data_IF_332653891918
#
_entry.id   IF_332653891918
#
_cell.length_a   1.000
_cell.length_b   1.000
_cell.length_c   1.000
_cell.angle_alpha   90.00
_cell.angle_beta   90.00
_cell.angle_gamma   90.00
#
_symmetry.space_group_name_H-M   'P 1'
#
loop_
_entity.id
_entity.type
_entity.pdbx_description
1 polymer ?
#
# COMPACT_ATOMS: atom_id res chain seq x y z
N UNK A 1 10.04 10.06 -5.78
CA UNK A 1 10.31 9.48 -3.99
C UNK A 1 8.73 8.56 -4.19
N UNK A 2 7.90 9.36 -4.17
CA UNK A 2 7.11 8.18 -3.52
C UNK A 2 6.61 7.13 -4.42
N UNK A 3 6.75 7.27 -5.74
CA UNK A 3 6.48 5.57 -6.86
C UNK A 3 7.32 4.87 -6.67
N UNK A 4 9.06 5.18 -6.34
CA UNK A 4 9.89 4.86 -6.05
C UNK A 4 9.13 4.01 -4.41
N UNK A 5 9.19 4.52 -3.07
CA UNK A 5 9.15 3.93 -2.06
C UNK A 5 7.17 2.61 -2.31
N UNK A 6 6.59 3.06 -2.86
CA UNK A 6 5.79 2.46 -3.40
C UNK A 6 6.55 0.86 -4.23
N UNK A 7 7.12 1.21 -5.35
CA UNK A 7 7.69 0.04 -6.22
C UNK A 7 9.05 -1.04 -5.20
N UNK A 8 9.44 -0.37 -4.24
CA UNK A 8 10.02 -1.36 -3.05
C UNK A 8 9.05 -2.00 -2.32
N UNK A 9 7.95 -1.10 -1.63
CA UNK A 9 6.56 -1.67 -0.86
C UNK A 9 6.30 -3.10 -1.47
N UNK A 10 6.06 -2.84 -2.75
CA UNK A 10 5.45 -3.91 -3.63
C UNK A 10 6.46 -4.71 -3.92
N UNK A 11 7.62 -4.84 -3.16
CA UNK A 11 8.13 -6.09 -3.78
C UNK A 11 8.60 -6.54 -1.86
N UNK A 12 8.25 -6.17 -1.50
CA UNK A 12 7.98 -6.37 0.52
C UNK A 12 7.38 -7.61 0.71
N UNK A 13 8.33 -8.60 1.08
CA UNK A 13 7.18 -9.99 1.18
C UNK A 13 6.82 -9.99 2.01
N UNK A 14 6.88 -9.34 3.38
CA UNK A 14 6.23 -9.48 4.26
C UNK A 14 4.61 -8.23 4.49
N UNK A 15 4.73 -7.48 3.71
CA UNK A 15 3.82 -6.64 3.34
C UNK A 15 2.53 -7.73 2.84
N UNK A 16 3.37 -8.00 1.69
CA UNK A 16 2.27 -8.97 0.51
C UNK A 16 1.34 -10.11 1.35
N UNK A 17 2.68 -10.58 1.84
CA UNK A 17 1.61 -11.88 2.67
C UNK A 17 0.23 -11.30 3.57
N UNK A 18 0.76 -9.87 4.03
CA UNK A 18 -0.23 -9.19 5.35
C UNK A 18 -1.24 -9.40 4.43
N UNK A 19 -1.27 -8.53 3.02
CA UNK A 19 -2.01 -8.03 2.74
C UNK A 19 -2.75 -9.80 2.00
N UNK A 20 -2.50 -10.66 1.06
CA UNK A 20 -2.75 -11.89 1.03
C UNK A 20 -3.38 -12.74 1.70
N UNK A 21 -3.02 -12.16 2.99
CA UNK A 21 -4.11 -13.34 4.37
C UNK A 21 -4.79 -12.17 4.94
N UNK A 22 -5.48 -11.08 4.34
CA UNK A 22 -6.02 -10.21 4.99
C UNK A 22 -5.97 -9.39 5.99
N UNK A 23 -5.06 -9.38 6.22
CA UNK A 23 -4.44 -8.36 7.40
C UNK A 23 -4.37 -6.99 6.83
N UNK A 24 -5.25 -6.22 7.58
CA UNK A 24 -5.18 -4.84 7.07
C UNK A 24 -6.62 -4.63 7.07
N UNK A 25 -7.17 -5.35 6.63
CA UNK A 25 -8.98 -5.56 6.72
C UNK A 25 -9.08 -5.26 5.23
N UNK A 26 -10.28 -4.82 4.91
CA UNK A 26 -10.86 -4.39 3.87
C UNK A 26 -9.63 -3.94 1.85
N UNK A 27 -9.72 -4.46 1.03
CA UNK A 27 -8.90 -3.44 -0.01
C UNK A 27 -9.14 -2.17 -0.06
N UNK A 28 -9.73 -1.33 0.41
CA UNK A 28 -10.02 -0.42 0.34
C UNK A 28 -9.05 0.84 1.48
N UNK A 29 -9.50 -0.42 3.04
CA UNK A 29 -8.59 0.20 3.91
C UNK A 29 -6.62 -0.59 3.72
N UNK A 30 -6.35 -1.37 3.41
CA UNK A 30 -5.41 -1.75 2.93
C UNK A 30 -4.88 -0.36 2.08
N UNK A 31 -5.17 -0.10 0.61
CA UNK A 31 -5.17 0.94 0.01
C UNK A 31 -4.76 1.72 0.55
N UNK A 32 -5.58 3.02 1.64
CA UNK A 32 -5.41 3.74 2.80
C UNK A 32 -4.64 3.55 3.37
N UNK A 33 -4.21 2.37 3.96
CA UNK A 33 -2.42 2.55 4.86
C UNK A 33 -1.66 2.23 4.06
N UNK A 34 -1.47 1.68 2.87
CA UNK A 34 -0.03 1.69 2.29
C UNK A 34 0.10 3.28 1.48
N UNK A 35 -1.06 3.90 1.14
CA UNK A 35 -0.64 5.04 0.58
C UNK A 35 -0.26 5.96 1.82
N UNK A 36 -0.78 5.62 3.72
CA UNK A 36 -0.20 6.19 4.38
C UNK A 36 1.07 5.91 4.94
N UNK A 37 1.36 4.55 4.86
CA UNK A 37 2.96 4.35 5.01
C UNK A 37 3.55 4.86 4.23
N UNK A 38 3.86 5.13 2.89
CA UNK A 38 4.59 5.69 1.94
C UNK A 38 4.62 6.97 2.30
N UNK A 39 3.86 7.90 2.54
CA UNK A 39 3.78 9.09 3.18
C UNK A 39 4.38 9.44 4.71
N UNK A 40 4.18 8.13 5.31
CA UNK A 40 5.41 8.67 6.34
C UNK A 40 6.82 7.86 6.33
N UNK A 41 7.11 7.01 5.64
CA UNK A 41 8.04 7.20 5.11
C UNK A 41 8.84 8.13 4.87
N UNK A 42 8.26 8.91 3.48
CA UNK A 42 9.10 10.35 2.66
C UNK A 42 9.04 11.24 4.34
N UNK A 43 7.93 11.10 4.94
CA UNK A 43 8.27 12.14 5.68
C UNK A 43 9.33 11.95 6.61
N UNK A 44 9.63 11.01 7.11
CA UNK A 44 10.36 10.13 8.10
C UNK A 44 12.02 10.88 7.32
N UNK A 45 12.22 9.87 5.93
CA UNK A 45 13.41 10.21 5.14
C UNK A 45 13.65 11.99 5.04
N UNK A 46 12.76 12.65 5.30
CA UNK A 46 13.14 14.37 4.96
C UNK A 46 13.46 15.19 6.21
N UNK A 47 13.34 14.13 7.33
CA UNK A 47 14.36 14.88 9.15
C UNK A 47 15.74 14.69 8.96
N UNK A 48 15.99 15.81 9.57
CA UNK A 48 17.42 15.62 9.85
C UNK A 48 17.76 14.49 10.05
N UNK A 49 19.08 13.85 10.32
CA UNK A 49 20.00 12.61 10.74
C UNK A 49 18.88 11.71 10.58
N UNK A 50 18.34 11.67 9.50
CA UNK A 50 17.75 10.33 9.39
C UNK A 50 18.46 8.73 9.61
N UNK A 51 18.50 7.93 10.16
CA UNK A 51 18.99 6.83 9.48
C UNK A 51 18.39 5.62 8.46
N UNK A 52 18.52 4.67 8.33
CA UNK A 52 17.88 3.75 7.90
C UNK A 52 17.02 2.79 8.84
N UNK A 53 18.02 3.03 10.20
CA UNK A 53 17.07 2.11 11.91
C UNK A 53 15.80 2.94 11.57
N UNK A 54 15.69 3.93 11.81
CA UNK A 54 14.48 5.00 11.91
C UNK A 54 13.50 4.52 10.42
N UNK A 55 14.01 4.29 9.88
CA UNK A 55 12.89 3.88 8.69
C UNK A 55 12.34 2.60 8.97
N UNK A 56 13.31 1.81 9.75
CA UNK A 56 12.78 0.26 9.96
C UNK A 56 12.39 -0.04 10.99
N UNK A 57 12.67 0.48 12.06
CA UNK A 57 11.33 1.24 13.04
C UNK A 57 10.35 1.55 12.67
N UNK A 58 10.29 2.35 12.50
CA UNK A 58 8.70 2.78 11.43
C UNK A 58 8.03 1.82 10.72
N UNK A 59 8.23 1.36 9.73
CA UNK A 59 8.02 -0.16 9.21
C UNK A 59 7.64 -1.18 10.15
N UNK A 60 8.28 -1.75 11.25
CA UNK A 60 8.12 -2.27 12.20
C UNK A 60 6.62 -2.25 12.90
N UNK A 61 6.78 -0.79 13.17
CA UNK A 61 5.79 -0.45 14.08
C UNK A 61 4.54 -0.32 13.36
N UNK A 62 4.31 0.26 11.98
CA UNK A 62 3.70 0.14 11.17
C UNK A 62 2.69 -0.94 10.39
N UNK A 63 4.04 -2.07 10.42
CA UNK A 63 2.90 -3.68 10.80
C UNK A 63 3.05 -4.57 11.60
N UNK A 64 3.22 -4.02 12.77
CA UNK A 64 2.57 -4.52 14.24
C UNK A 64 0.72 -3.64 14.13
N UNK A 65 0.59 -2.35 14.11
CA UNK A 65 -0.40 -1.70 14.61
C UNK A 65 -1.26 -1.47 13.23
N UNK A 66 -0.85 -1.66 12.22
CA UNK A 66 -2.04 -1.45 11.15
C UNK A 66 -2.19 -3.05 10.74
N UNK A 67 -1.40 -3.79 10.26
CA UNK A 67 -1.31 -5.00 10.04
C UNK A 67 -1.48 -6.33 11.03
N UNK A 68 -1.29 -5.96 12.48
CA UNK A 68 -1.47 -6.77 13.31
C UNK A 68 -0.56 -8.05 13.08
N UNK A 69 0.95 -7.58 12.61
CA UNK A 69 1.90 -8.49 12.45
C UNK A 69 3.26 -7.94 12.74
N UNK A 70 3.58 -8.82 13.88
CA UNK A 70 5.16 -9.10 14.27
C UNK A 70 5.79 -9.32 13.13
N UNK A 71 6.99 -8.61 12.57
CA UNK A 71 8.24 -9.28 12.03
C UNK A 71 9.30 -9.47 12.93
N UNK A 72 10.06 -10.27 12.30
CA UNK A 72 11.41 -11.24 13.11
C UNK A 72 12.49 -12.22 12.58
N UNK A 73 12.08 -11.37 10.74
CA UNK A 73 13.27 -12.23 9.73
C UNK A 73 13.99 -11.39 9.27
N UNK A 74 13.95 -10.18 10.15
CA UNK A 74 14.82 -9.13 9.33
C UNK A 74 14.65 -8.34 8.24
N UNK A 75 13.50 -8.34 7.17
CA UNK A 75 13.30 -8.28 6.24
C UNK A 75 13.07 -6.49 6.36
N UNK A 76 11.91 -5.76 7.36
CA UNK A 76 12.05 -4.58 7.73
C UNK A 76 13.69 -3.97 7.25
N UNK A 77 14.66 -4.16 8.17
CA UNK A 77 15.78 -3.95 8.18
C UNK A 77 16.19 -3.82 6.24
N UNK A 78 16.12 -4.64 5.49
CA UNK A 78 16.76 -4.69 4.44
C UNK A 78 15.40 -3.87 3.50
N UNK A 79 14.48 -3.79 3.55
CA UNK A 79 14.00 -2.81 3.16
C UNK A 79 14.32 -1.26 3.01
N UNK A 80 14.03 -0.73 4.48
CA UNK A 80 14.85 -0.09 4.81
C UNK A 80 15.94 0.79 4.38
N UNK A 81 16.95 0.48 4.52
CA UNK A 81 18.41 -0.01 3.71
C UNK A 81 18.11 0.26 2.11
N UNK A 82 17.18 -0.49 1.66
CA UNK A 82 17.26 -0.16 0.40
C UNK A 82 16.81 1.36 -0.04
N UNK A 83 15.29 1.56 0.59
CA UNK A 83 14.92 3.04 0.67
C UNK A 83 15.94 3.78 0.75
N UNK A 84 16.24 3.56 1.64
CA UNK A 84 17.13 4.88 2.53
C UNK A 84 18.12 5.24 1.61
N UNK A 85 19.37 4.39 0.91
CA UNK A 85 19.91 4.64 -0.19
C UNK A 85 19.69 4.94 -1.58
N UNK A 86 18.39 4.51 -2.10
CA UNK A 86 17.52 4.98 -3.09
C UNK A 86 16.90 6.62 -2.75
N UNK A 87 17.02 6.64 -1.67
CA UNK A 87 16.45 8.49 -1.22
C UNK A 87 18.20 9.40 -1.50
N UNK A 88 19.01 8.97 -1.18
CA UNK A 88 20.19 9.40 -1.04
C UNK A 88 20.77 9.75 -2.57
N UNK A 89 20.77 8.72 -3.54
CA UNK A 89 20.66 8.61 -4.94
C UNK A 89 19.81 10.20 -5.35
N UNK A 90 18.74 9.92 -5.11
CA UNK A 90 17.75 10.82 -5.45
C UNK A 90 17.49 12.04 -5.21
N UNK A 91 18.71 12.28 -3.63
CA UNK A 91 19.05 13.64 -3.32
C UNK A 91 20.40 14.02 -4.32
N UNK A 92 21.19 13.42 -4.89
CA UNK A 92 22.37 13.21 -5.32
C UNK A 92 21.64 13.96 -7.12
N UNK A 93 20.76 13.35 -7.19
CA UNK A 93 20.19 13.43 -8.25
C UNK A 93 20.96 12.75 -9.55
N UNK A 94 21.34 11.04 -8.54
CA UNK A 94 21.61 10.25 -9.55
C UNK A 94 20.61 9.34 -10.20
N UNK A 95 19.76 9.94 -11.22
CA UNK A 95 18.96 8.89 -12.19
C UNK A 95 19.25 7.65 -12.48
N UNK A 96 20.63 7.66 -12.92
CA UNK A 96 21.18 6.56 -13.42
C UNK A 96 21.29 5.59 -12.87
N UNK A 97 21.94 5.63 -11.42
CA UNK A 97 21.92 4.58 -10.85
C UNK A 97 20.59 4.27 -10.04
N UNK A 98 19.64 5.26 -9.86
CA UNK A 98 18.14 5.24 -8.76
C UNK A 98 17.69 4.18 -10.84
N UNK A 99 17.67 4.24 -12.11
CA UNK A 99 17.08 3.32 -12.68
C UNK A 99 17.95 2.10 -12.77
N UNK A 100 19.04 1.84 -12.85
CA UNK A 100 19.88 0.70 -12.58
C UNK A 100 19.11 -0.33 -11.26
N UNK A 101 19.60 0.12 -10.33
CA UNK A 101 18.87 -0.32 -8.96
C UNK A 101 17.50 -1.22 -9.19
N UNK A 102 16.84 0.11 -10.10
CA UNK A 102 14.93 -0.15 -9.63
C UNK A 102 15.06 -1.42 -11.01
N UNK A 103 15.68 -1.09 -12.27
CA UNK A 103 16.13 -2.27 -12.83
C UNK A 103 16.05 -3.79 -12.59
N UNK A 104 16.61 -4.28 -11.29
CA UNK A 104 17.05 -5.29 -10.67
C UNK A 104 15.33 -5.85 -10.31
N UNK A 105 14.73 -4.82 -9.65
CA UNK A 105 13.57 -4.87 -8.91
C UNK A 105 12.54 -5.86 -9.94
N UNK A 106 12.04 -7.00 -9.41
CA UNK A 106 10.62 -7.64 -10.37
C UNK A 106 9.57 -6.54 -10.29
N UNK A 107 8.85 -6.13 -9.38
CA UNK A 107 7.81 -5.52 -9.47
C UNK A 107 7.81 -4.17 -10.02
N UNK A 108 7.89 -3.43 -11.20
CA UNK A 108 8.20 -2.17 -11.12
C UNK A 108 7.10 -0.79 -10.79
N UNK A 109 5.41 -1.46 -10.94
CA UNK A 109 4.28 -1.01 -10.28
C UNK A 109 3.92 -0.58 -8.73
N UNK A 110 3.92 0.24 -8.47
CA UNK A 110 3.64 1.16 -6.96
C UNK A 110 2.72 0.28 -6.52
N UNK A 111 3.24 0.13 -5.38
CA UNK A 111 1.94 -0.59 -4.34
C UNK A 111 0.42 0.28 -4.67
N UNK A 112 1.17 1.55 -4.45
CA UNK A 112 -0.63 2.23 -4.10
C UNK A 112 -0.85 2.20 -5.38
N UNK A 113 -0.73 2.18 -7.00
CA UNK A 113 -1.24 2.01 -8.39
C UNK A 113 -2.01 0.25 -8.16
N UNK A 114 -1.89 -0.54 -8.12
CA UNK A 114 -2.53 -1.52 -7.30
C UNK A 114 -3.93 -1.61 -7.13
N UNK A 115 -3.66 -1.09 -5.91
CA UNK A 115 -5.10 -0.84 -4.97
C UNK A 115 -5.66 0.52 -5.62
N UNK A 116 -5.10 1.30 -6.21
CA UNK A 116 -5.75 2.54 -7.07
C UNK A 116 -7.46 1.76 -7.69
N UNK A 117 -7.12 0.16 -8.47
CA UNK A 117 -7.30 -0.18 -9.56
C UNK A 117 -8.78 -0.99 -8.94
N UNK A 118 -8.80 -1.02 -7.73
CA UNK A 118 -9.43 -2.08 -7.16
C UNK A 118 -10.72 -1.21 -5.90
N UNK A 119 -10.43 -0.26 -6.66
CA UNK A 119 -11.90 0.73 -6.17
C UNK A 119 -13.50 -0.04 -7.28
N UNK A 120 -14.20 -0.75 -6.67
CA UNK A 120 -15.59 -0.88 -6.95
C UNK A 120 -16.33 0.22 -6.39
N UNK A 121 -16.87 0.55 -7.75
CA UNK A 121 -17.69 1.73 -7.15
C UNK A 121 -19.12 0.72 -5.87
N UNK A 122 -18.89 1.28 -4.56
CA UNK A 122 -19.10 1.74 -4.47
C UNK A 122 -20.93 2.31 -4.39
N UNK A 123 -22.15 1.41 -4.87
CA UNK A 123 -23.07 2.76 -4.81
C UNK A 123 -23.19 3.64 -3.88
N UNK A 124 -23.38 4.53 -3.80
CA UNK A 124 -23.53 5.97 -2.92
C UNK A 124 -24.28 5.36 -1.86
N UNK A 125 -24.20 5.04 -0.84
CA UNK A 125 -25.27 5.03 0.22
C UNK A 125 -26.46 6.54 0.54
N UNK A 126 -27.21 6.47 -0.12
CA UNK A 126 -28.11 7.55 -0.16
C UNK A 126 -29.06 7.63 0.80
N UNK A 127 -28.41 8.31 1.83
CA UNK A 127 -29.25 8.40 3.04
C UNK A 127 -30.60 9.08 3.02
N UNK A 128 -31.31 9.34 2.49
CA UNK A 128 -32.72 9.72 1.99
C UNK A 128 -33.12 10.19 3.61
N UNK A 129 -33.53 11.34 4.40
CA UNK A 129 -34.58 11.52 5.16
C UNK A 129 -35.91 11.75 5.15
N UNK A 130 -36.95 11.03 5.09
CA UNK A 130 -38.29 11.65 5.13
C UNK A 130 -38.57 12.85 6.28
N UNK A 131 -39.40 13.65 5.96
CA UNK A 131 -39.99 15.00 6.59
C UNK A 131 -40.60 14.60 7.82
N UNK A 132 -40.63 13.10 7.99
CA UNK A 132 -40.93 12.91 9.67
C UNK A 132 -39.44 12.48 10.55
N UNK A 133 -38.35 12.59 9.90
CA UNK A 133 -37.05 12.42 10.51
C UNK A 133 -36.64 10.84 10.78
N UNK A 134 -37.28 9.80 9.85
CA UNK A 134 -37.02 8.05 10.52
C UNK A 134 -35.96 8.13 9.02
N UNK A 135 -35.09 7.26 9.48
CA UNK A 135 -33.72 7.26 8.35
C UNK A 135 -33.97 5.66 8.31
N UNK A 136 -33.86 5.31 6.71
CA UNK A 136 -34.09 3.80 6.32
C UNK A 136 -33.29 3.53 5.39
N UNK A 137 -32.32 2.40 5.56
CA UNK A 137 -31.17 1.78 4.36
C UNK A 137 -31.81 1.21 3.95
N UNK A 138 -32.05 2.03 2.49
CA UNK A 138 -32.37 1.07 1.43
C UNK A 138 -31.27 0.20 0.50
N UNK A 139 -31.61 -1.27 0.95
CA UNK A 139 -31.03 -2.02 0.39
C UNK A 139 -31.54 -2.27 -1.23
N UNK A 140 -30.38 -1.43 -2.13
CA UNK A 140 -30.66 -1.73 -3.48
C UNK A 140 -30.62 -3.47 -4.11
N UNK A 141 -31.38 -4.16 -3.66
CA UNK A 141 -31.32 -5.70 -4.63
C UNK A 141 -31.31 -5.59 -5.89
N UNK A 142 -29.46 -5.39 -6.32
CA UNK A 142 -29.35 -5.44 -7.42
C UNK A 142 -29.11 -6.66 -8.02
N UNK A 143 -29.99 -8.03 -8.68
CA UNK A 143 -29.57 -8.69 -9.28
C UNK A 143 -28.29 -8.17 -10.11
N UNK A 144 -27.51 -9.32 -10.91
CA UNK A 144 -26.48 -9.53 -11.80
C UNK A 144 -24.71 -9.36 -11.72
N UNK A 145 -24.42 -10.18 -12.04
CA UNK A 145 -22.70 -10.78 -12.19
C UNK A 145 -21.90 -11.67 -12.21
N UNK A 146 -22.66 -12.49 -12.43
CA UNK A 146 -21.70 -14.27 -12.79
C UNK A 146 -20.98 -14.24 -13.81
N UNK A 147 -19.93 -14.58 -13.83
CA UNK A 147 -18.81 -14.36 -15.00
C UNK A 147 -18.96 -16.06 -15.52
N UNK A 148 -19.69 -16.63 -16.69
CA UNK A 148 -18.73 -17.67 -17.26
C UNK A 148 -18.08 -17.69 -18.08
N UNK A 149 -17.39 -18.71 -17.55
CA UNK A 149 -15.86 -18.76 -18.54
C UNK A 149 -16.23 -20.23 -19.33
N UNK A 150 -15.89 -19.67 -20.55
CA UNK A 150 -16.07 -20.41 -21.80
C UNK A 150 -14.87 -21.22 -21.79
N UNK A 151 -14.69 -22.69 -21.97
CA UNK A 151 -13.39 -23.52 -22.25
C UNK A 151 -13.53 -23.79 -23.85
N UNK A 152 -12.55 -23.62 -25.04
CA UNK A 152 -12.80 -23.51 -26.13
C UNK A 152 -12.10 -25.02 -26.48
N UNK A 153 -12.97 -25.87 -26.92
CA UNK A 153 -12.41 -27.44 -27.36
C UNK A 153 -12.24 -27.08 -29.18
#
# INVERSE_FOLDING_TARGET
MEEIVGIILNNWTGLKMCIEHGMGGSNSSVAEKVCCLIKLVIEKLNCANVSWENISDLLEEFMDVEFNTLLEDGSADEVAQIVYELFYLFKEGNKNEINRKLNLINVKIPLQEEYKMVQPHHPAVVTETDTAGNSYIVENASDDGWTVVKHRR
#
